data_IF_830268051707
#
_entry.id   IF_830268051707
#
_cell.length_a   1.000
_cell.length_b   1.000
_cell.length_c   1.000
_cell.angle_alpha   90.00
_cell.angle_beta   90.00
_cell.angle_gamma   90.00
#
_symmetry.space_group_name_H-M   'P 1'
#
loop_
_entity.id
_entity.type
_entity.pdbx_description
1 polymer ?
#
# COMPACT_ATOMS: atom_id res chain seq x y z
N UNK A 1 2.48 -16.48 3.65
CA UNK A 1 3.59 -17.46 3.33
C UNK A 1 3.95 -16.95 1.85
N UNK A 2 5.36 -16.97 1.75
CA UNK A 2 5.71 -16.97 0.32
C UNK A 2 7.17 -17.41 -0.12
N UNK A 3 7.95 -17.48 -1.23
CA UNK A 3 9.06 -18.32 -1.44
C UNK A 3 10.43 -17.34 -2.77
N UNK A 4 10.91 -17.77 -2.71
CA UNK A 4 12.20 -16.96 -3.51
C UNK A 4 12.64 -18.15 -4.73
N UNK A 5 12.22 -17.79 -5.96
CA UNK A 5 13.22 -18.85 -6.93
C UNK A 5 13.49 -18.50 -7.91
N UNK A 6 14.68 -19.37 -8.35
CA UNK A 6 15.29 -18.52 -9.55
C UNK A 6 14.99 -19.81 -11.09
N UNK A 7 14.18 -20.67 -11.18
CA UNK A 7 13.91 -21.58 -11.87
C UNK A 7 12.48 -21.74 -12.23
N UNK A 8 11.73 -21.99 -13.33
CA UNK A 8 10.79 -22.44 -13.87
C UNK A 8 10.41 -23.41 -12.40
N UNK A 9 10.70 -24.69 -12.19
CA UNK A 9 10.38 -25.88 -11.89
C UNK A 9 10.46 -25.72 -10.21
N UNK A 10 11.01 -24.62 -9.85
CA UNK A 10 11.30 -24.07 -8.43
C UNK A 10 9.94 -23.20 -8.49
N UNK A 11 9.76 -22.37 -8.95
CA UNK A 11 8.29 -21.92 -9.17
C UNK A 11 7.34 -22.24 -9.50
N UNK A 12 6.53 -23.85 -9.99
CA UNK A 12 5.58 -24.54 -9.79
C UNK A 12 6.06 -25.30 -8.68
N UNK A 13 6.63 -25.78 -8.13
CA UNK A 13 7.24 -26.14 -6.81
C UNK A 13 6.44 -25.21 -5.80
N UNK A 14 7.00 -24.27 -5.74
CA UNK A 14 6.25 -22.94 -4.60
C UNK A 14 5.14 -23.30 -4.41
N UNK A 15 4.22 -22.49 -6.06
CA UNK A 15 3.16 -22.35 -6.10
C UNK A 15 2.13 -23.43 -5.88
N UNK A 16 2.99 -24.72 -6.20
CA UNK A 16 1.55 -26.13 -5.86
C UNK A 16 1.56 -26.13 -4.00
N UNK A 17 2.53 -26.00 -2.95
CA UNK A 17 3.07 -25.69 -1.66
C UNK A 17 1.71 -24.52 -0.76
N UNK A 18 1.88 -23.15 -1.60
CA UNK A 18 1.16 -22.32 -1.57
C UNK A 18 -0.36 -22.24 -1.76
N UNK A 19 -0.43 -23.19 -2.90
CA UNK A 19 -1.84 -23.39 -3.53
C UNK A 19 -2.84 -22.03 -4.30
N UNK A 20 -2.69 -22.32 -5.65
CA UNK A 20 -3.32 -20.65 -6.80
C UNK A 20 -4.82 -20.31 -5.95
N UNK A 21 -4.77 -19.14 -6.47
CA UNK A 21 -3.82 -18.33 -7.46
C UNK A 21 -2.82 -17.58 -6.29
N UNK A 22 -1.85 -17.61 -6.78
CA UNK A 22 -0.38 -16.73 -6.22
C UNK A 22 0.33 -15.42 -6.87
N UNK A 23 0.77 -14.57 -6.36
CA UNK A 23 1.40 -13.19 -6.98
C UNK A 23 3.34 -13.53 -6.95
N UNK A 24 3.26 -13.40 -8.26
CA UNK A 24 4.53 -13.51 -9.00
C UNK A 24 5.05 -12.06 -9.16
N UNK A 25 6.54 -11.77 -8.53
CA UNK A 25 7.20 -10.26 -8.66
C UNK A 25 8.81 -10.78 -9.08
N UNK A 26 9.51 -9.56 -9.65
CA UNK A 26 10.90 -10.26 -9.63
C UNK A 26 11.39 -9.02 -8.31
N UNK A 27 12.41 -9.47 -7.62
CA UNK A 27 12.76 -9.24 -6.25
C UNK A 27 13.06 -7.78 -6.47
N UNK A 28 13.57 -7.03 -7.60
CA UNK A 28 14.18 -5.51 -7.38
C UNK A 28 12.63 -4.55 -8.26
N UNK A 29 11.78 -4.35 -7.85
CA UNK A 29 10.66 -3.72 -8.67
C UNK A 29 9.57 -2.75 -8.16
N UNK A 30 9.92 -1.21 -8.94
CA UNK A 30 9.36 -0.54 -8.36
C UNK A 30 8.27 -0.08 -8.95
N UNK A 31 6.89 -0.33 -7.97
CA UNK A 31 5.59 0.64 -8.71
C UNK A 31 4.93 -0.59 -9.19
N UNK A 32 5.20 -1.87 -9.22
CA UNK A 32 4.57 -3.15 -9.26
C UNK A 32 4.68 -3.48 -10.68
N UNK A 33 5.63 -3.08 -11.03
CA UNK A 33 6.39 -3.35 -12.67
C UNK A 33 6.37 -4.89 -12.31
N UNK A 34 5.97 -5.47 -13.95
CA UNK A 34 6.06 -7.02 -14.10
C UNK A 34 5.60 -7.82 -12.80
N UNK A 35 4.63 -7.91 -11.82
CA UNK A 35 3.94 -8.26 -10.98
C UNK A 35 2.83 -9.11 -11.89
N UNK A 36 2.38 -9.97 -11.24
CA UNK A 36 1.14 -10.55 -12.18
C UNK A 36 0.65 -12.16 -10.84
N UNK A 37 -0.37 -11.73 -10.85
CA UNK A 37 -1.66 -12.80 -10.12
C UNK A 37 -1.69 -13.96 -11.07
N UNK A 38 -1.38 -15.26 -10.82
CA UNK A 38 -1.15 -16.84 -11.78
C UNK A 38 -2.23 -17.14 -11.01
N UNK A 39 -2.91 -18.18 -12.02
CA UNK A 39 -3.97 -18.86 -11.46
C UNK A 39 -3.71 -20.31 -11.94
N UNK A 40 -2.93 -20.40 -12.28
CA UNK A 40 -2.62 -21.81 -12.97
C UNK A 40 -0.74 -21.87 -13.42
N UNK A 41 -0.49 -23.50 -13.52
CA UNK A 41 1.04 -23.32 -14.51
C UNK A 41 1.24 -23.20 -15.57
N UNK A 42 0.41 -22.90 -16.31
CA UNK A 42 0.40 -21.84 -17.38
C UNK A 42 0.90 -20.33 -17.16
N UNK A 43 0.45 -19.89 -16.65
CA UNK A 43 0.33 -18.30 -16.26
C UNK A 43 2.29 -18.06 -15.31
N UNK A 44 2.18 -19.51 -14.85
CA UNK A 44 4.10 -19.42 -14.74
C UNK A 44 4.86 -19.72 -15.46
N UNK A 45 4.85 -20.54 -16.07
CA UNK A 45 5.18 -20.50 -17.40
C UNK A 45 5.90 -19.62 -18.51
N UNK A 46 4.93 -18.78 -18.73
CA UNK A 46 4.33 -18.10 -19.42
C UNK A 46 5.19 -16.86 -18.88
N UNK A 47 5.15 -16.73 -17.58
CA UNK A 47 6.03 -15.16 -16.50
C UNK A 47 7.49 -16.11 -16.39
N UNK A 48 7.74 -16.70 -16.04
CA UNK A 48 8.93 -17.42 -15.97
C UNK A 48 10.12 -17.54 -17.16
N UNK A 49 9.28 -17.44 -18.33
CA UNK A 49 10.06 -17.64 -19.64
C UNK A 49 10.51 -16.04 -19.88
N UNK A 50 9.47 -15.31 -19.68
CA UNK A 50 9.22 -13.63 -20.20
C UNK A 50 10.97 -13.44 -19.04
N UNK A 51 10.63 -13.58 -17.67
CA UNK A 51 11.56 -13.14 -17.29
C UNK A 51 13.00 -13.59 -17.20
N UNK A 52 13.37 -14.57 -17.77
CA UNK A 52 14.61 -15.48 -17.75
C UNK A 52 15.14 -15.06 -18.97
N UNK A 53 14.66 -14.88 -20.32
CA UNK A 53 14.88 -14.07 -21.45
C UNK A 53 15.25 -12.92 -21.10
N UNK A 54 15.28 -12.24 -20.10
CA UNK A 54 15.92 -10.73 -19.65
C UNK A 54 16.81 -10.75 -19.45
N UNK A 55 17.82 -11.55 -18.86
CA UNK A 55 19.02 -12.85 -18.46
C UNK A 55 18.62 -11.32 -16.69
N UNK A 56 17.93 -12.00 -16.08
CA UNK A 56 17.83 -11.14 -14.51
C UNK A 56 18.86 -11.85 -13.82
N UNK A 57 19.60 -11.80 -12.99
CA UNK A 57 20.20 -12.56 -12.39
C UNK A 57 19.61 -12.71 -10.73
N UNK A 58 18.22 -11.91 -10.78
CA UNK A 58 17.66 -11.80 -9.53
C UNK A 58 16.85 -12.35 -9.49
N UNK A 59 16.72 -13.47 -8.56
CA UNK A 59 15.22 -14.64 -7.89
C UNK A 59 13.89 -13.34 -8.13
N UNK A 60 12.66 -14.22 -8.52
CA UNK A 60 11.49 -14.35 -8.27
C UNK A 60 10.62 -14.44 -7.00
N UNK A 61 10.01 -13.86 -6.50
CA UNK A 61 9.38 -13.92 -5.02
C UNK A 61 8.07 -14.81 -5.71
N UNK A 62 7.45 -15.22 -4.91
CA UNK A 62 6.04 -16.00 -5.03
C UNK A 62 5.46 -16.05 -3.83
N UNK A 63 4.31 -15.07 -3.94
CA UNK A 63 3.74 -14.91 -2.77
C UNK A 63 2.41 -15.40 -2.72
N UNK A 64 1.57 -16.19 -1.47
CA UNK A 64 0.16 -16.28 -1.49
C UNK A 64 -0.26 -15.17 -1.95
N UNK A 65 -1.49 -15.16 -3.29
CA UNK A 65 -2.24 -14.35 -3.46
C UNK A 65 -3.57 -13.96 -1.97
N UNK A 66 -3.79 -13.29 -1.82
CA UNK A 66 -4.54 -13.01 -0.78
C UNK A 66 -5.91 -11.84 -1.33
N UNK A 67 -7.37 -12.27 -0.80
CA UNK A 67 -8.26 -11.91 -1.71
C UNK A 67 -8.92 -11.01 -0.09
N UNK A 68 -8.78 -9.83 0.21
CA UNK A 68 -9.66 -9.43 1.06
C UNK A 68 -10.04 -7.65 0.99
N UNK A 69 -10.51 -6.81 1.92
CA UNK A 69 -10.19 -5.22 2.22
C UNK A 69 -9.15 -4.70 2.01
N UNK A 70 -8.25 -4.02 1.33
CA UNK A 70 -7.53 -3.17 1.28
C UNK A 70 -7.27 -2.29 2.17
N UNK A 71 -6.80 -1.50 3.60
CA UNK A 71 -6.40 -0.71 4.42
C UNK A 71 -5.58 0.20 3.83
N UNK A 72 -5.18 1.18 4.17
CA UNK A 72 -4.22 2.30 3.68
C UNK A 72 -3.54 3.14 5.13
N UNK A 73 -3.15 3.54 5.78
CA UNK A 73 -2.66 4.26 6.75
C UNK A 73 -1.61 5.04 6.35
N UNK A 74 -1.57 6.00 6.62
CA UNK A 74 -0.40 7.09 6.64
C UNK A 74 0.07 7.16 8.10
N UNK A 75 0.66 7.49 8.75
CA UNK A 75 0.72 7.53 9.81
C UNK A 75 2.44 8.94 10.32
N UNK A 76 2.31 9.35 11.31
CA UNK A 76 3.66 10.34 11.48
C UNK A 76 4.09 9.45 12.82
N UNK A 77 5.25 9.26 12.56
CA UNK A 77 6.26 8.89 13.67
C UNK A 77 7.11 9.85 14.30
N UNK A 78 7.46 9.49 15.69
CA UNK A 78 9.06 10.78 16.72
C UNK A 78 10.25 9.87 16.75
N UNK A 79 10.22 8.60 16.41
CA UNK A 79 10.59 7.30 17.07
C UNK A 79 10.41 6.68 18.17
N UNK A 80 9.34 7.08 19.18
CA UNK A 80 8.45 6.51 19.80
C UNK A 80 6.98 6.13 20.25
N UNK A 81 6.58 7.13 19.59
CA UNK A 81 4.86 7.41 19.41
C UNK A 81 4.85 7.81 18.17
N UNK A 82 3.57 6.87 17.68
CA UNK A 82 2.74 7.70 16.47
C UNK A 82 1.43 8.10 16.26
N UNK A 83 1.40 9.13 15.28
CA UNK A 83 -0.10 9.28 15.09
C UNK A 83 -0.72 9.34 13.97
N UNK A 84 -1.95 8.42 14.23
CA UNK A 84 -2.16 7.97 12.33
C UNK A 84 -4.10 9.06 12.41
N UNK A 85 -4.00 9.85 11.20
CA UNK A 85 -5.14 11.03 10.94
C UNK A 85 -6.20 9.88 10.69
N UNK A 86 -5.99 9.12 10.37
CA UNK A 86 -7.19 8.00 9.70
C UNK A 86 -7.01 6.84 9.27
N UNK A 87 -7.65 5.78 8.85
CA UNK A 87 -7.58 4.62 8.21
C UNK A 87 -8.70 4.57 7.02
N UNK A 88 -8.17 4.27 6.10
CA UNK A 88 -8.41 4.36 4.48
C UNK A 88 -9.27 3.02 4.17
N UNK A 89 -10.00 2.94 3.26
CA UNK A 89 -10.19 1.63 2.96
C UNK A 89 -10.17 1.79 0.86
N UNK A 90 -9.64 1.22 0.74
CA UNK A 90 -9.74 1.01 -1.07
C UNK A 90 -11.22 0.13 -1.27
N UNK A 91 -11.40 0.35 -2.48
CA UNK A 91 -13.05 0.22 -3.09
C UNK A 91 -12.91 -0.86 -3.93
N UNK A 92 -11.81 -0.76 -4.39
CA UNK A 92 -11.14 -1.98 -5.70
C UNK A 92 -11.02 -2.93 -5.34
N UNK A 93 -10.69 -4.21 -5.99
CA UNK A 93 -10.57 -5.42 -5.40
C UNK A 93 -8.67 -5.46 -5.05
N UNK A 94 -8.49 -6.32 -4.21
CA UNK A 94 -7.24 -6.74 -3.83
C UNK A 94 -6.28 -7.17 -5.21
N UNK A 95 -4.83 -6.37 -5.66
CA UNK A 95 -4.17 -6.59 -6.66
C UNK A 95 -4.35 -5.04 -7.47
N UNK A 96 -5.22 -4.06 -7.10
CA UNK A 96 -5.10 -3.03 -7.83
C UNK A 96 -3.98 -2.02 -7.14
N UNK A 97 -3.23 -1.74 -7.77
CA UNK A 97 -2.36 -0.53 -7.09
C UNK A 97 -2.99 0.61 -6.22
N UNK A 98 -2.17 0.72 -4.89
CA UNK A 98 -2.56 1.99 -3.69
C UNK A 98 -3.05 3.17 -4.27
N UNK A 99 -2.27 3.77 -5.43
CA UNK A 99 -2.29 5.08 -5.87
C UNK A 99 -3.37 4.96 -6.73
N UNK A 100 -3.74 3.69 -7.81
CA UNK A 100 -4.49 4.21 -8.78
C UNK A 100 -5.71 3.69 -8.09
N UNK A 101 -5.89 3.57 -6.66
CA UNK A 101 -7.30 2.81 -5.91
C UNK A 101 -8.23 4.36 -5.65
N UNK A 102 -9.60 4.02 -5.51
CA UNK A 102 -10.58 4.98 -5.02
C UNK A 102 -10.22 4.32 -3.36
N UNK A 103 -9.82 5.35 -2.73
CA UNK A 103 -9.91 5.46 -1.11
C UNK A 103 -10.95 6.44 -0.40
N UNK A 104 -11.64 5.57 0.44
CA UNK A 104 -12.89 6.07 1.33
C UNK A 104 -11.99 6.10 2.59
N UNK A 105 -12.67 7.29 3.79
CA UNK A 105 -12.45 7.55 4.96
C UNK A 105 -13.61 8.15 5.51
N UNK A 106 -14.01 7.60 7.00
CA UNK A 106 -13.32 6.46 7.62
C UNK A 106 -13.26 5.12 7.05
N UNK A 107 -12.63 4.52 6.95
CA UNK A 107 -12.53 2.88 6.14
C UNK A 107 -14.21 1.94 6.78
N UNK A 108 -14.65 1.56 6.08
CA UNK A 108 -16.62 1.20 6.33
C UNK A 108 -16.46 -0.02 6.93
N UNK A 109 -15.56 -1.38 6.56
CA UNK A 109 -15.72 -2.60 6.76
C UNK A 109 -14.64 -2.75 7.93
N UNK A 110 -14.76 -2.08 9.20
CA UNK A 110 -13.38 -1.85 10.08
C UNK A 110 -14.33 -1.50 11.19
N UNK A 111 -14.35 -2.26 12.26
CA UNK A 111 -15.28 -2.37 14.07
C UNK A 111 -13.96 -1.91 14.39
N UNK A 112 -14.33 -1.58 15.73
CA UNK A 112 -13.34 -0.84 16.45
C UNK A 112 -11.98 -2.09 17.04
N UNK A 113 -12.38 -3.03 17.38
CA UNK A 113 -11.50 -4.21 17.14
C UNK A 113 -10.46 -4.41 16.16
N UNK A 114 -10.99 -3.97 14.82
CA UNK A 114 -9.68 -3.99 13.85
C UNK A 114 -9.08 -3.32 13.69
N UNK A 115 -9.90 -2.08 14.26
CA UNK A 115 -8.76 -0.72 14.21
C UNK A 115 -7.86 -0.78 15.20
N UNK A 116 -8.72 -0.80 16.19
CA UNK A 116 -7.44 -1.01 17.36
C UNK A 116 -6.18 -2.15 17.19
N UNK A 117 -6.14 -3.16 16.43
CA UNK A 117 -5.35 -4.13 15.79
C UNK A 117 -4.52 -3.29 14.88
N UNK A 118 -4.97 -2.45 13.54
CA UNK A 118 -4.71 -2.06 13.03
C UNK A 118 -3.44 -1.18 13.09
N UNK A 119 -3.67 -0.04 14.77
CA UNK A 119 -3.28 0.77 14.92
C UNK A 119 -2.30 0.09 15.99
N UNK A 120 -1.87 -0.72 16.84
CA UNK A 120 -0.83 -1.72 16.69
C UNK A 120 0.09 -2.05 16.33
N UNK A 121 -0.53 -2.85 15.40
CA UNK A 121 0.37 -3.28 14.44
C UNK A 121 0.88 -2.09 14.16
N UNK A 122 0.66 -1.02 13.40
CA UNK A 122 1.37 0.04 12.74
C UNK A 122 2.29 0.59 14.07
N UNK A 123 1.88 0.84 15.11
CA UNK A 123 3.07 1.30 16.39
C UNK A 123 3.50 0.18 16.67
N UNK A 124 3.75 -1.28 16.19
CA UNK A 124 4.81 -2.17 16.45
C UNK A 124 5.83 -1.63 15.38
N UNK A 125 5.31 -2.03 14.21
CA UNK A 125 6.45 -1.93 13.23
C UNK A 125 7.20 -0.51 12.79
N UNK A 126 6.24 0.88 13.20
CA UNK A 126 6.92 2.43 13.22
C UNK A 126 7.81 2.06 14.39
N UNK A 127 7.92 1.33 15.61
CA UNK A 127 8.67 1.63 16.46
C UNK A 127 10.11 0.68 16.04
N UNK A 128 9.83 -0.75 15.36
CA UNK A 128 10.96 -1.62 15.26
C UNK A 128 11.20 -0.88 14.18
N UNK A 129 11.10 -0.29 13.30
CA UNK A 129 11.72 0.39 12.20
C UNK A 129 12.31 1.44 12.53
N UNK A 130 12.31 2.04 13.80
CA UNK A 130 12.99 3.77 14.67
C UNK A 130 12.22 4.57 13.07
N UNK A 131 10.83 4.26 12.70
CA UNK A 131 10.63 5.15 11.78
C UNK A 131 10.76 6.80 12.30
N UNK A 132 10.87 7.69 11.81
CA UNK A 132 10.65 9.31 11.89
C UNK A 132 10.46 10.31 10.48
N UNK A 133 9.16 10.80 10.94
CA UNK A 133 8.42 11.85 9.68
C UNK A 133 7.45 11.08 9.10
N UNK A 134 6.62 10.96 8.40
CA UNK A 134 5.61 10.45 7.03
C UNK A 134 6.27 8.45 7.06
N UNK A 135 5.19 7.87 7.57
CA UNK A 135 5.21 6.52 7.14
C UNK A 135 3.95 5.67 6.20
N UNK A 136 3.78 4.98 5.36
CA UNK A 136 2.60 4.65 4.52
C UNK A 136 2.55 3.26 4.35
N UNK A 137 1.51 2.09 5.53
CA UNK A 137 1.50 1.21 5.61
C UNK A 137 0.10 0.84 4.45
N UNK A 138 0.39 -0.59 4.15
CA UNK A 138 -0.61 -1.00 3.37
C UNK A 138 -1.52 -2.76 3.80
N UNK A 139 -2.34 -2.56 4.41
CA UNK A 139 -2.59 -3.82 4.60
C UNK A 139 -3.76 -4.80 3.74
N UNK A 140 -4.11 -5.67 3.94
CA UNK A 140 -5.21 -6.85 3.63
C UNK A 140 -5.41 -7.18 4.93
N UNK A 141 -7.40 -6.93 5.22
CA UNK A 141 -7.89 -7.85 6.13
C UNK A 141 -8.46 -8.72 5.69
N UNK A 142 -8.82 -9.97 5.80
CA UNK A 142 -9.30 -11.31 5.16
C UNK A 142 -9.63 -12.03 6.18
N UNK A 143 -10.55 -12.71 6.36
CA UNK A 143 -11.03 -13.41 7.78
C UNK A 143 -10.90 -12.51 9.12
N UNK A 144 -10.81 -11.44 9.17
CA UNK A 144 -10.93 -10.51 10.23
C UNK A 144 -9.18 -10.80 10.79
N UNK A 145 -8.21 -11.12 9.96
CA UNK A 145 -6.53 -11.22 10.27
C UNK A 145 -5.91 -10.26 9.60
N UNK A 146 -5.56 -9.89 9.86
CA UNK A 146 -4.59 -8.17 9.29
C UNK A 146 -3.36 -8.91 8.72
N UNK A 147 -3.11 -8.92 7.42
CA UNK A 147 -1.30 -9.12 6.97
C UNK A 147 -1.45 -7.65 6.19
N UNK A 148 0.35 -7.63 6.59
CA UNK A 148 0.89 -6.54 5.86
C UNK A 148 1.47 -6.76 4.10
N UNK A 149 1.33 -5.68 3.56
CA UNK A 149 1.52 -5.72 2.25
C UNK A 149 3.08 -5.38 2.17
N UNK A 150 3.15 -4.04 2.43
CA UNK A 150 4.50 -3.16 2.73
C UNK A 150 4.10 -1.80 3.30
N UNK A 151 5.27 -1.70 4.05
CA UNK A 151 5.48 -0.41 4.72
C UNK A 151 6.71 0.30 3.90
N UNK A 152 6.31 1.65 4.07
CA UNK A 152 7.32 2.53 3.15
C UNK A 152 7.23 3.75 3.66
N UNK A 153 8.64 3.78 4.65
CA UNK A 153 8.91 5.07 5.17
C UNK A 153 9.53 6.61 4.47
N UNK A 154 8.56 7.15 3.37
CA UNK A 154 7.77 8.25 2.86
C UNK A 154 6.49 8.74 3.08
N UNK A 155 6.75 9.87 2.49
CA UNK A 155 5.20 10.56 2.32
C UNK A 155 4.50 9.81 1.01
N UNK A 156 3.04 9.47 1.32
CA UNK A 156 2.29 8.99 0.30
C UNK A 156 1.46 9.91 -0.42
N UNK A 157 1.00 9.98 -1.30
CA UNK A 157 0.12 10.76 -2.26
C UNK A 157 -1.21 10.89 -1.65
N UNK A 158 -1.72 10.20 -0.39
CA UNK A 158 -3.19 10.11 0.19
C UNK A 158 -2.73 11.09 1.44
N UNK A 159 -1.30 11.71 1.71
CA UNK A 159 -0.99 12.72 2.68
C UNK A 159 -2.10 14.10 2.60
N UNK A 160 -1.99 14.47 1.70
CA UNK A 160 -2.76 15.78 1.31
C UNK A 160 -4.50 15.99 1.36
N UNK A 161 -4.48 14.82 0.89
CA UNK A 161 -6.04 14.57 1.00
C UNK A 161 -6.05 13.89 2.51
N UNK A 162 -5.69 12.89 2.95
CA UNK A 162 -6.10 13.15 4.71
C UNK A 162 -5.51 14.52 5.47
N UNK A 163 -4.74 15.36 5.27
CA UNK A 163 -4.57 16.31 5.83
C UNK A 163 -5.93 17.14 5.67
N UNK A 164 -6.49 17.24 4.22
CA UNK A 164 -7.64 18.14 4.05
C UNK A 164 -8.75 17.62 5.00
N UNK A 165 -8.93 16.42 5.21
CA UNK A 165 -10.27 15.37 5.34
C UNK A 165 -10.41 15.37 6.96
N UNK A 166 -9.08 15.20 7.21
CA UNK A 166 -8.89 15.06 9.21
C UNK A 166 -8.51 16.72 9.78
N UNK A 167 -8.11 17.29 9.38
CA UNK A 167 -7.68 18.66 9.85
C UNK A 167 -6.03 18.62 10.41
N UNK A 168 -5.55 17.04 10.36
CA UNK A 168 -3.97 17.65 10.94
C UNK A 168 -3.22 17.72 9.47
N UNK A 169 -2.17 18.76 9.95
CA UNK A 169 -1.41 18.96 8.75
C UNK A 169 -0.38 18.24 8.86
N UNK A 170 -0.25 16.95 7.97
CA UNK A 170 0.95 16.20 8.61
C UNK A 170 1.87 16.20 7.79
N UNK A 171 2.39 17.06 6.67
CA UNK A 171 3.51 17.69 6.33
C UNK A 171 4.04 18.11 7.33
N UNK A 172 3.45 19.12 7.74
CA UNK A 172 4.12 20.07 8.92
C UNK A 172 4.75 19.66 10.38
N UNK A 173 4.02 18.87 10.95
CA UNK A 173 3.74 17.75 12.09
C UNK A 173 5.08 16.89 11.81
N UNK A 174 5.17 16.18 10.43
CA UNK A 174 6.24 15.59 9.95
C UNK A 174 7.52 16.24 10.01
N UNK A 175 7.65 17.60 9.56
CA UNK A 175 8.98 18.24 9.24
C UNK A 175 9.08 18.69 10.49
N UNK A 176 8.66 18.61 11.90
CA UNK A 176 8.53 19.05 13.34
C UNK A 176 9.36 17.86 13.96
N UNK A 177 8.74 16.82 13.51
CA UNK A 177 9.42 15.49 14.69
C UNK A 177 10.65 15.03 13.58
N UNK A 178 11.05 15.50 12.18
CA UNK A 178 12.17 15.13 11.98
C UNK A 178 13.22 16.07 11.73
N UNK A 179 12.77 17.41 12.99
CA UNK A 179 13.06 18.61 13.40
C UNK A 179 13.98 17.71 14.70
N UNK A 180 13.10 16.79 15.23
CA UNK A 180 13.50 16.35 16.85
C UNK A 180 12.54 16.82 17.69
N UNK A 181 11.10 17.13 17.56
CA UNK A 181 9.95 17.94 18.32
C UNK A 181 9.36 16.38 18.28
N UNK A 182 9.04 16.34 19.41
CA UNK A 182 8.09 14.90 19.99
C UNK A 182 6.33 15.22 19.81
N UNK A 183 6.00 14.14 19.52
CA UNK A 183 4.35 13.87 19.03
C UNK A 183 3.34 14.81 20.67
N UNK A 184 4.14 14.27 21.43
CA UNK A 184 3.14 14.92 22.46
C UNK A 184 3.16 16.29 22.70
N UNK A 185 4.19 17.33 22.16
CA UNK A 185 4.28 18.27 22.56
C UNK A 185 3.61 19.36 21.22
N UNK A 186 2.84 18.93 20.15
CA UNK A 186 2.59 19.21 18.95
C UNK A 186 0.70 19.66 19.37
N UNK A 187 0.04 19.04 20.30
CA UNK A 187 -1.10 19.73 20.22
C UNK A 187 -2.14 18.60 19.59
N UNK A 188 -1.50 17.55 19.15
CA UNK A 188 -2.29 16.56 18.30
C UNK A 188 -2.78 15.38 18.58
N UNK A 189 -2.04 15.06 19.73
CA UNK A 189 -2.13 13.83 20.49
C UNK A 189 -0.96 12.36 19.86
N UNK A 190 -1.24 11.69 20.20
CA UNK A 190 -1.04 10.10 19.69
C UNK A 190 -1.80 9.11 19.32
N UNK A 191 -1.43 7.95 18.91
CA UNK A 191 -2.48 6.78 17.96
C UNK A 191 -3.31 7.13 17.26
N UNK A 192 -4.79 6.70 17.27
CA UNK A 192 -5.55 7.26 16.64
C UNK A 192 -6.36 8.29 16.86
N UNK A 193 -6.38 9.73 15.74
CA UNK A 193 -7.09 10.52 15.67
C UNK A 193 -8.08 10.15 15.79
N UNK A 194 -9.14 11.29 16.19
CA UNK A 194 -10.34 11.55 16.20
C UNK A 194 -11.00 11.19 14.91
N UNK A 195 -12.17 10.11 14.36
CA UNK A 195 -12.52 10.35 12.98
C UNK A 195 -13.59 11.42 13.13
N UNK A 196 -13.35 11.47 11.59
CA UNK A 196 -14.53 13.18 11.08
C UNK A 196 -15.51 12.50 10.84
N UNK A 197 -16.71 13.27 11.05
CA UNK A 197 -17.90 13.26 11.10
C UNK A 197 -18.92 13.14 10.09
N UNK A 198 -17.72 12.68 8.74
CA UNK A 198 -17.88 12.92 7.25
C UNK A 198 -17.61 11.65 6.51
N UNK A 199 -17.60 11.57 5.58
CA UNK A 199 -17.16 10.53 4.82
C UNK A 199 -17.08 11.19 3.45
N UNK A 200 -15.15 10.90 3.91
CA UNK A 200 -14.73 11.54 2.04
C UNK A 200 -13.82 10.55 1.33
N UNK A 201 -14.02 10.73 0.07
CA UNK A 201 -13.63 9.54 -1.29
C UNK A 201 -12.50 10.87 -2.21
N UNK A 202 -11.33 9.91 -2.03
CA UNK A 202 -10.36 10.22 -3.47
C UNK A 202 -10.77 9.52 -4.48
N UNK A 203 -10.85 10.23 -5.37
CA UNK A 203 -10.79 9.42 -6.80
C UNK A 203 -9.63 9.57 -7.47
N UNK A 204 -9.05 9.10 -7.99
CA UNK A 204 -7.79 9.15 -8.96
C UNK A 204 -8.38 9.67 -10.38
N UNK A 205 -7.61 10.39 -11.08
CA UNK A 205 -7.69 10.95 -12.50
C UNK A 205 -6.87 10.36 -12.94
N UNK A 206 -7.17 9.84 -14.25
CA UNK A 206 -6.11 9.17 -15.18
C UNK A 206 -6.59 9.84 -16.67
N UNK A 207 -5.11 10.14 -17.71
CA UNK A 207 -5.15 11.08 -18.34
C UNK A 207 -5.17 9.99 -19.42
N UNK A 208 -6.05 8.87 -19.88
CA UNK A 208 -5.19 7.88 -20.87
C UNK A 208 -5.45 8.29 -22.04
N UNK A 209 -6.41 9.52 -22.50
CA UNK A 209 -6.75 10.28 -23.53
C UNK A 209 -5.51 11.00 -24.10
N UNK A 210 -4.75 11.11 -23.21
CA UNK A 210 -3.21 11.76 -23.70
C UNK A 210 -2.12 10.80 -24.11
N UNK A 211 -2.32 9.43 -23.55
CA UNK A 211 -1.39 8.62 -23.86
C UNK A 211 -1.77 7.92 -24.94
N UNK A 212 -1.38 7.15 -26.22
CA UNK A 212 -1.58 6.16 -26.90
C UNK A 212 -1.11 4.69 -26.32
N UNK A 213 -1.23 3.99 -26.75
CA UNK A 213 -1.27 2.54 -26.53
C UNK A 213 -0.74 2.36 -24.86
N UNK A 214 -0.93 2.74 -24.24
CA UNK A 214 -1.03 2.26 -22.93
C UNK A 214 -2.16 1.33 -22.45
N UNK A 215 -2.16 0.60 -21.68
CA UNK A 215 -3.09 -0.69 -21.31
C UNK A 215 -3.75 0.36 -20.16
N UNK A 216 -4.73 0.44 -20.46
CA UNK A 216 -5.88 1.42 -19.43
C UNK A 216 -6.31 0.14 -17.95
N UNK A 217 -5.87 -0.93 -18.54
CA UNK A 217 -6.27 -1.75 -17.44
C UNK A 217 -5.60 -2.06 -16.06
N UNK A 218 -6.55 -1.60 -14.72
CA UNK A 218 -5.78 -1.63 -13.82
C UNK A 218 -5.43 -2.94 -12.98
N UNK A 219 -3.86 -2.68 -12.26
CA UNK A 219 -3.54 -3.93 -11.89
C UNK A 219 -2.22 -3.46 -10.72
N UNK A 220 -1.57 -4.58 -10.50
CA UNK A 220 -0.72 -4.82 -9.47
C UNK A 220 0.34 -2.99 -9.86
N UNK A 221 0.73 -2.71 -11.31
CA UNK A 221 1.56 -1.86 -11.85
C UNK A 221 0.64 -0.40 -11.60
N UNK A 222 1.34 0.50 -11.17
CA UNK A 222 1.14 1.42 -10.61
C UNK A 222 0.89 2.38 -12.02
N UNK A 223 -0.62 2.78 -12.86
CA UNK A 223 -0.77 3.57 -13.49
C UNK A 223 -1.06 5.10 -13.64
N UNK A 224 -1.23 5.38 -12.75
CA UNK A 224 -1.62 6.65 -12.20
C UNK A 224 -0.14 7.91 -12.25
N UNK A 225 1.32 7.49 -12.22
CA UNK A 225 2.13 7.58 -11.93
C UNK A 225 2.71 8.19 -13.49
N UNK A 226 2.43 7.36 -14.45
CA UNK A 226 2.62 7.67 -15.79
C UNK A 226 1.77 9.02 -16.14
N UNK A 227 1.25 9.81 -14.69
CA UNK A 227 0.39 10.40 -15.87
C UNK A 227 -0.09 12.06 -14.51
N UNK A 228 1.47 12.38 -14.43
CA UNK A 228 1.55 13.72 -13.12
C UNK A 228 0.75 14.52 -13.51
N UNK A 229 -0.81 14.91 -13.87
CA UNK A 229 -1.56 16.13 -14.04
C UNK A 229 -1.72 16.29 -12.70
N UNK A 230 -1.27 16.76 -11.26
CA UNK A 230 -2.60 17.74 -10.45
C UNK A 230 -3.00 18.63 -10.81
N UNK A 231 -4.16 18.56 -11.07
CA UNK A 231 -4.63 20.08 -10.96
C UNK A 231 -4.74 20.46 -9.66
N UNK A 232 -4.66 21.99 -9.51
CA UNK A 232 -4.85 22.44 -8.61
C UNK A 232 -6.38 22.62 -8.05
N UNK A 233 -6.92 21.67 -7.33
CA UNK A 233 -8.02 21.74 -6.96
C UNK A 233 -8.56 23.34 -6.17
N UNK A 234 -8.79 24.37 -6.73
CA UNK A 234 -9.46 25.50 -6.40
C UNK A 234 -10.19 25.46 -5.33
N UNK A 235 -10.13 26.33 -4.49
CA UNK A 235 -11.12 26.57 -3.29
C UNK A 235 -12.82 27.08 -4.14
#
# INVERSE_FOLDING_TARGET
KGDTVMTTEEALAAAHDLGYPVLMRPSYVLGGQNMIIAYGDEDINEYMAIILRQKQDNPVLIDKYLSGTEIEVDAICDGENILIPGIMEHVERTGIHSGDSIAVYPAKDIDDELSAKIVKTTEVLCTELKAIGLINLQYIIMNREIYVIEVNPRASRTVPYLSKVTGVPMCDLATKVSLGMKLTDLGYGTGLYPTSPYTAVKVPVFSFEKLTDVDTQLGPEMKLSLIHISEPTRP
#
